data_IF_652102423178
#
_entry.id   IF_652102423178
#
_cell.length_a   1.000
_cell.length_b   1.000
_cell.length_c   1.000
_cell.angle_alpha   90.00
_cell.angle_beta   90.00
_cell.angle_gamma   90.00
#
_symmetry.space_group_name_H-M   'P 1'
#
loop_
_entity.id
_entity.type
_entity.pdbx_description
1 polymer ?
#
# COMPACT_ATOMS: atom_id res chain seq x y z
N UNK A 1 2.29 -23.74 21.30
CA UNK A 1 1.13 -24.31 20.45
C UNK A 1 1.23 -25.39 19.61
N UNK A 2 0.55 -26.45 19.80
CA UNK A 2 0.76 -28.22 19.05
C UNK A 2 0.39 -27.38 17.42
N UNK A 3 1.16 -28.15 16.73
CA UNK A 3 1.01 -28.26 15.44
C UNK A 3 -0.64 -28.09 14.46
N UNK A 4 -1.08 -29.29 15.75
CA UNK A 4 -2.92 -29.22 14.84
C UNK A 4 -3.92 -28.49 15.33
N UNK A 5 -3.39 -27.19 16.63
CA UNK A 5 -3.50 -26.19 16.55
C UNK A 5 -3.24 -24.67 15.93
N UNK A 6 -2.95 -24.98 14.59
CA UNK A 6 -2.34 -23.86 14.11
C UNK A 6 -3.59 -23.23 13.58
N UNK A 7 -4.14 -22.05 13.69
CA UNK A 7 -5.36 -21.37 13.19
C UNK A 7 -5.30 -21.85 11.53
N UNK A 8 -6.72 -22.45 11.20
CA UNK A 8 -7.19 -22.97 10.19
C UNK A 8 -8.31 -21.53 9.09
N UNK A 9 -8.69 -20.86 9.92
CA UNK A 9 -9.75 -19.85 9.48
C UNK A 9 -9.35 -19.35 8.03
N UNK A 10 -9.76 -19.97 7.18
CA UNK A 10 -10.07 -19.39 5.53
C UNK A 10 -10.49 -18.11 5.10
N UNK A 11 -10.65 -17.30 5.89
CA UNK A 11 -11.18 -15.96 5.37
C UNK A 11 -10.41 -14.69 5.75
N UNK A 12 -10.35 -13.98 4.29
CA UNK A 12 -9.76 -12.12 4.21
C UNK A 12 -8.66 -12.85 2.84
N UNK A 13 -7.57 -12.39 3.91
CA UNK A 13 -6.25 -12.72 3.01
C UNK A 13 -5.28 -14.13 2.81
N UNK A 14 -5.91 -15.12 3.95
CA UNK A 14 -5.60 -16.15 3.77
C UNK A 14 -5.93 -17.36 2.75
N UNK A 15 -7.67 -16.37 1.83
CA UNK A 15 -8.14 -16.56 1.07
C UNK A 15 -7.22 -16.57 -1.15
N UNK A 16 -5.71 -17.23 -0.77
CA UNK A 16 -5.06 -17.35 -1.73
C UNK A 16 -4.22 -16.16 -1.89
N UNK A 17 -4.05 -15.10 -1.16
CA UNK A 17 -3.60 -14.02 -1.05
C UNK A 17 -2.16 -13.98 -0.07
N UNK A 18 -2.37 -14.67 0.85
CA UNK A 18 -0.89 -14.58 1.87
C UNK A 18 -1.58 -15.13 3.11
N UNK A 19 -0.30 -16.45 3.22
CA UNK A 19 -0.52 -17.54 4.36
C UNK A 19 1.09 -16.66 5.08
N UNK A 20 0.71 -16.88 6.71
CA UNK A 20 1.30 -16.80 7.56
C UNK A 20 2.10 -18.00 8.01
N UNK A 21 3.47 -17.83 8.43
CA UNK A 21 4.38 -18.95 8.51
C UNK A 21 4.32 -18.96 10.15
N UNK A 22 3.59 -19.84 10.91
CA UNK A 22 3.96 -20.79 12.46
C UNK A 22 4.24 -21.36 12.81
N UNK A 23 5.47 -21.11 13.80
CA UNK A 23 6.17 -21.70 15.06
C UNK A 23 5.24 -23.10 15.93
N UNK A 24 5.49 -24.06 15.53
CA UNK A 24 4.42 -24.90 16.29
C UNK A 24 5.09 -26.05 17.14
N UNK A 25 4.90 -26.80 18.12
CA UNK A 25 5.19 -27.90 18.73
C UNK A 25 4.48 -29.22 18.25
N UNK A 26 5.24 -30.28 17.82
CA UNK A 26 4.58 -31.73 17.08
C UNK A 26 4.69 -32.12 18.26
N UNK A 27 4.03 -33.72 18.48
CA UNK A 27 4.05 -34.57 19.55
C UNK A 27 4.97 -35.09 20.33
N UNK A 28 6.08 -34.70 19.55
CA UNK A 28 7.75 -35.30 20.45
C UNK A 28 7.93 -33.75 21.54
N UNK A 29 7.42 -32.63 20.68
CA UNK A 29 7.65 -31.50 21.86
C UNK A 29 8.49 -30.70 20.58
N UNK A 30 8.97 -31.01 19.52
CA UNK A 30 9.83 -30.63 18.45
C UNK A 30 9.34 -29.37 17.98
N UNK A 31 9.92 -28.46 17.46
CA UNK A 31 9.56 -26.91 16.47
C UNK A 31 9.42 -27.52 15.13
N UNK A 32 8.15 -27.24 14.67
CA UNK A 32 8.17 -27.41 13.45
C UNK A 32 7.88 -25.91 13.24
N UNK A 33 7.36 -26.11 11.27
CA UNK A 33 6.59 -24.86 10.45
C UNK A 33 5.29 -25.49 10.28
N UNK A 34 4.50 -24.31 10.18
CA UNK A 34 3.15 -24.72 9.11
C UNK A 34 2.80 -23.49 9.07
N UNK A 35 1.94 -23.47 7.38
CA UNK A 35 1.07 -22.33 6.63
C UNK A 35 -0.50 -21.96 7.68
N UNK A 36 -0.46 -20.93 7.97
CA UNK A 36 -2.22 -20.60 8.50
C UNK A 36 -2.33 -19.51 7.45
N UNK A 37 -3.98 -19.88 6.83
CA UNK A 37 -4.47 -18.62 6.77
C UNK A 37 -4.68 -17.18 7.82
N UNK A 38 -4.16 -17.67 9.19
CA UNK A 38 -4.40 -16.41 9.99
C UNK A 38 -5.85 -17.17 10.94
N UNK A 39 -6.39 -16.11 11.91
CA UNK A 39 -7.08 -15.70 13.12
C UNK A 39 -8.11 -14.88 12.86
N UNK A 40 -9.72 -15.25 12.20
CA UNK A 40 -10.39 -14.52 12.16
C UNK A 40 -10.29 -12.81 12.56
N UNK A 41 -9.99 -12.72 13.95
CA UNK A 41 -9.86 -11.51 14.28
C UNK A 41 -8.97 -10.41 13.57
N UNK A 42 -7.82 -11.19 13.47
CA UNK A 42 -6.48 -10.75 13.13
C UNK A 42 -6.96 -10.23 11.53
N UNK A 43 -8.14 -11.28 10.42
CA UNK A 43 -7.97 -10.81 9.36
C UNK A 43 -8.46 -9.48 9.02
N UNK A 44 -9.87 -9.42 10.11
CA UNK A 44 -10.91 -8.25 10.06
C UNK A 44 -10.12 -7.18 10.34
N UNK A 45 -9.41 -6.76 11.18
CA UNK A 45 -8.32 -5.82 11.44
C UNK A 45 -7.67 -5.35 10.30
N UNK A 46 -7.12 -6.30 9.87
CA UNK A 46 -6.37 -5.89 8.64
C UNK A 46 -6.53 -5.58 7.27
N UNK A 47 -8.44 -6.39 7.13
CA UNK A 47 -8.87 -5.76 6.18
C UNK A 47 -9.50 -4.14 6.22
N UNK A 48 -9.58 -4.00 7.86
CA UNK A 48 -10.34 -2.23 8.01
C UNK A 48 -8.44 -1.34 7.76
N UNK A 49 -7.79 -1.85 8.03
CA UNK A 49 -6.73 -1.03 7.77
C UNK A 49 -6.47 -0.54 6.36
N UNK A 50 -6.76 -1.91 5.27
CA UNK A 50 -6.67 -1.91 4.22
C UNK A 50 -7.84 -0.64 3.20
N UNK A 51 -9.05 -0.65 4.17
CA UNK A 51 -10.17 -0.15 3.65
C UNK A 51 -9.80 1.37 3.93
N UNK A 52 -9.29 1.75 5.01
CA UNK A 52 -8.57 2.97 5.62
C UNK A 52 -7.75 3.65 4.67
N UNK A 53 -6.65 2.90 4.29
CA UNK A 53 -5.56 3.31 3.31
C UNK A 53 -6.41 3.29 1.98
N UNK A 54 -7.30 2.62 1.44
CA UNK A 54 -8.08 3.15 0.48
C UNK A 54 -9.12 4.00 -0.70
N UNK A 55 -10.10 3.96 1.16
CA UNK A 55 -10.38 5.68 1.24
C UNK A 55 -9.89 6.61 1.22
N UNK A 56 -8.68 6.95 2.48
CA UNK A 56 -7.31 7.67 1.53
C UNK A 56 -6.87 8.03 0.39
N UNK A 57 -6.70 7.25 -0.19
CA UNK A 57 -6.32 7.15 -1.85
C UNK A 57 -6.80 7.64 -2.79
N UNK A 58 -7.99 7.35 -2.43
CA UNK A 58 -9.59 7.81 -3.34
C UNK A 58 -9.64 9.42 -3.06
N UNK A 59 -9.95 9.88 -1.70
CA UNK A 59 -9.35 11.32 -1.20
C UNK A 59 -8.65 11.91 -2.31
N UNK A 60 -7.28 11.33 -1.97
CA UNK A 60 -6.37 11.77 -2.56
C UNK A 60 -6.24 11.82 -4.29
N UNK A 61 -6.67 11.12 -4.97
CA UNK A 61 -6.82 10.86 -6.09
C UNK A 61 -7.81 12.05 -6.78
N UNK A 62 -9.02 12.13 -6.10
CA UNK A 62 -10.06 12.93 -6.22
C UNK A 62 -9.20 14.12 -6.44
N UNK A 63 -8.49 14.50 -5.12
CA UNK A 63 -7.86 15.83 -5.12
C UNK A 63 -6.71 16.20 -6.18
N UNK A 64 -6.13 15.68 -6.29
CA UNK A 64 -4.94 15.49 -7.83
C UNK A 64 -5.53 15.73 -8.75
N UNK A 65 -6.80 15.33 -9.42
CA UNK A 65 -7.73 15.37 -10.70
C UNK A 65 -8.39 16.51 -10.50
N UNK A 66 -9.10 17.02 -9.15
CA UNK A 66 -9.21 18.70 -8.80
C UNK A 66 -7.79 19.45 -9.25
N UNK A 67 -6.25 19.26 -8.93
CA UNK A 67 -5.14 20.11 -9.07
C UNK A 67 -5.17 20.80 -7.79
N UNK A 68 -5.84 20.46 -6.12
CA UNK A 68 -5.59 20.77 -5.52
C UNK A 68 -4.23 20.51 -4.42
N UNK A 69 -4.02 18.94 -5.15
CA UNK A 69 -2.42 18.33 -4.85
C UNK A 69 -1.41 17.72 -5.70
N UNK A 70 -0.50 17.74 -5.88
CA UNK A 70 0.42 17.33 -6.71
C UNK A 70 -0.05 15.52 -6.73
N UNK A 71 0.25 14.49 -8.19
CA UNK A 71 0.77 13.33 -8.20
C UNK A 71 1.64 12.64 -6.92
N UNK A 72 2.52 13.71 -7.21
CA UNK A 72 3.23 12.89 -5.92
C UNK A 72 3.02 12.59 -4.62
N UNK A 73 1.99 13.55 -3.84
CA UNK A 73 1.34 13.52 -3.01
C UNK A 73 0.31 11.73 -2.71
N UNK A 74 -0.12 11.54 -4.00
CA UNK A 74 -0.95 10.12 -4.79
C UNK A 74 0.14 8.82 -4.35
N UNK A 75 1.68 9.07 -5.57
CA UNK A 75 2.02 8.13 -5.56
C UNK A 75 2.80 7.48 -4.12
N UNK A 76 3.33 8.47 -3.27
CA UNK A 76 4.07 8.72 -1.54
C UNK A 76 3.08 7.41 -0.77
N UNK A 77 1.75 8.10 -0.64
CA UNK A 77 1.01 7.46 0.06
C UNK A 77 0.78 6.04 -0.94
N UNK A 78 0.29 5.56 -2.10
CA UNK A 78 0.42 4.27 -2.56
C UNK A 78 1.71 3.30 -2.59
N UNK A 79 2.41 4.12 -2.13
CA UNK A 79 3.67 3.21 -1.68
C UNK A 79 4.12 3.08 -0.32
N UNK A 80 3.24 3.77 1.03
CA UNK A 80 2.54 3.66 2.41
C UNK A 80 4.06 4.52 2.69
N UNK A 81 4.75 5.25 1.81
CA UNK A 81 5.89 5.94 2.28
C UNK A 81 5.68 7.21 3.50
N UNK A 82 6.23 7.63 4.30
CA UNK A 82 5.98 8.82 4.73
C UNK A 82 7.03 9.94 3.99
N UNK A 83 6.40 11.61 4.53
CA UNK A 83 7.35 12.29 3.29
C UNK A 83 9.03 12.45 4.44
N UNK A 84 9.57 12.11 5.38
CA UNK A 84 10.90 11.94 5.53
C UNK A 84 11.49 10.67 5.08
N UNK A 85 10.30 9.46 4.73
CA UNK A 85 11.34 8.27 4.21
C UNK A 85 11.33 8.60 2.65
N UNK A 86 10.54 9.22 1.97
CA UNK A 86 10.97 9.58 0.72
C UNK A 86 12.27 11.23 0.59
N UNK A 87 11.73 12.15 1.61
CA UNK A 87 12.63 12.90 1.58
C UNK A 87 14.36 12.32 1.80
N UNK A 88 14.54 11.12 2.31
CA UNK A 88 15.45 10.68 3.03
C UNK A 88 16.47 9.89 1.66
N UNK A 89 15.49 9.55 0.63
CA UNK A 89 16.08 8.51 -0.69
C UNK A 89 16.13 9.34 -1.47
N UNK A 90 15.32 10.59 -1.98
CA UNK A 90 15.93 11.41 -2.81
C UNK A 90 16.59 12.67 -2.32
N UNK A 91 17.26 12.92 -1.30
CA UNK A 91 18.25 13.19 -0.48
C UNK A 91 18.01 14.72 -0.50
N UNK A 92 16.72 15.08 -0.51
CA UNK A 92 16.09 16.38 0.15
C UNK A 92 15.00 16.84 1.16
N UNK A 93 15.68 18.00 1.75
CA UNK A 93 15.17 18.18 3.00
C UNK A 93 13.29 17.63 3.22
N UNK A 94 12.60 17.06 4.24
CA UNK A 94 11.35 16.83 4.18
C UNK A 94 10.51 17.88 4.00
N UNK A 95 10.56 19.23 4.58
CA UNK A 95 9.92 19.98 4.03
C UNK A 95 10.02 20.72 2.67
N UNK A 96 10.72 20.45 1.74
CA UNK A 96 11.15 20.56 0.46
C UNK A 96 10.31 19.50 -0.02
N UNK A 97 10.29 18.03 -0.25
CA UNK A 97 9.03 17.13 -0.21
C UNK A 97 8.03 17.75 -0.23
N UNK A 98 7.87 18.34 1.13
CA UNK A 98 5.67 18.80 1.28
C UNK A 98 5.35 20.18 0.66
N UNK A 99 6.31 20.66 0.28
CA UNK A 99 6.16 21.46 -0.51
C UNK A 99 6.01 21.17 -2.04
N UNK A 100 6.68 19.88 -2.78
CA UNK A 100 6.33 19.14 -3.83
C UNK A 100 4.79 18.67 -3.52
N UNK A 101 4.10 18.45 -3.18
CA UNK A 101 3.11 17.90 -3.12
C UNK A 101 1.88 19.18 -3.29
N UNK A 102 1.91 20.53 -3.41
CA UNK A 102 1.28 21.73 -4.14
C UNK A 102 1.61 21.35 -5.34
N UNK A 103 0.85 21.10 -6.09
CA UNK A 103 0.84 21.74 -7.69
C UNK A 103 1.79 22.58 -8.34
N UNK A 104 1.45 24.13 -7.94
CA UNK A 104 2.21 24.73 -8.16
C UNK A 104 3.98 24.73 -7.92
N UNK A 105 4.19 23.82 -6.33
CA UNK A 105 5.83 23.77 -6.77
C UNK A 105 6.18 22.44 -7.40
N UNK A 106 4.89 21.77 -7.55
CA UNK A 106 5.48 20.49 -8.13
C UNK A 106 6.15 20.28 -10.05
N UNK A 107 4.84 21.17 -10.56
CA UNK A 107 4.92 21.71 -11.83
C UNK A 107 6.55 22.45 -12.10
N UNK A 108 7.49 22.99 -11.28
CA UNK A 108 8.41 23.74 -11.42
C UNK A 108 9.89 22.91 -10.73
N UNK A 109 9.83 21.68 -10.24
CA UNK A 109 10.81 20.68 -9.69
C UNK A 109 11.73 20.42 -11.25
N UNK A 110 12.95 20.41 -11.17
CA UNK A 110 13.59 19.98 -12.62
C UNK A 110 13.45 18.38 -12.47
N UNK A 111 13.96 18.26 -14.14
CA UNK A 111 13.60 16.87 -14.46
C UNK A 111 14.61 15.76 -13.70
N UNK A 112 15.63 16.06 -13.24
CA UNK A 112 16.52 15.43 -12.58
C UNK A 112 16.05 14.84 -11.11
N UNK A 113 15.45 15.72 -10.49
CA UNK A 113 14.46 15.39 -9.59
C UNK A 113 13.17 14.79 -9.42
N UNK A 114 12.38 14.83 -10.90
CA UNK A 114 11.31 14.03 -11.24
C UNK A 114 11.86 12.66 -11.57
N UNK A 115 13.25 12.22 -12.16
CA UNK A 115 13.70 11.26 -12.20
C UNK A 115 13.80 10.52 -10.48
N UNK A 116 14.26 11.19 -10.01
CA UNK A 116 14.87 10.74 -8.47
C UNK A 116 13.30 10.23 -8.16
N UNK A 117 12.70 11.16 -8.10
CA UNK A 117 10.89 10.70 -7.73
C UNK A 117 10.48 9.49 -8.26
N UNK A 118 10.54 9.17 -8.98
CA UNK A 118 9.76 8.58 -9.94
C UNK A 118 10.80 7.00 -10.17
N UNK A 119 11.93 6.96 -9.89
CA UNK A 119 13.12 6.10 -9.68
C UNK A 119 12.79 5.32 -8.48
N UNK A 120 12.36 6.17 -7.19
CA UNK A 120 12.30 5.76 -5.49
C UNK A 120 10.90 5.54 -5.47
N UNK A 121 9.89 5.70 -6.70
CA UNK A 121 8.06 5.20 -6.22
C UNK A 121 8.28 3.94 -7.49
N UNK A 122 9.67 3.84 -7.80
CA UNK A 122 9.21 1.89 -9.14
C UNK A 122 7.99 2.80 -10.20
N UNK A 123 7.88 4.17 -10.79
CA UNK A 123 7.28 4.59 -11.94
C UNK A 123 8.13 5.84 -12.79
N UNK A 124 7.56 5.55 -13.99
CA UNK A 124 7.72 6.61 -15.01
C UNK A 124 7.62 8.11 -14.63
N UNK A 125 8.31 8.76 -15.35
CA UNK A 125 8.46 10.12 -15.15
C UNK A 125 6.66 11.17 -15.67
N UNK A 126 6.08 10.10 -16.58
CA UNK A 126 5.22 10.27 -17.32
C UNK A 126 3.79 9.96 -16.74
N UNK A 127 3.67 8.76 -15.88
CA UNK A 127 3.24 7.92 -14.84
C UNK A 127 2.68 9.31 -13.81
N UNK A 128 4.45 9.55 -13.13
CA UNK A 128 4.63 10.81 -12.32
C UNK A 128 3.50 12.18 -12.15
N UNK A 129 3.78 12.13 -13.63
CA UNK A 129 3.44 13.76 -14.35
C UNK A 129 2.05 13.48 -14.64
N UNK A 130 1.36 13.17 -15.38
CA UNK A 130 0.15 13.03 -15.47
C UNK A 130 -1.45 12.11 -14.89
N UNK A 131 -1.71 12.52 -14.53
CA UNK A 131 -3.11 12.53 -13.21
C UNK A 131 -3.92 11.20 -13.76
N UNK A 132 -4.43 11.12 -15.34
CA UNK A 132 -4.60 9.56 -16.03
C UNK A 132 -3.84 8.30 -15.33
N UNK A 133 -2.74 8.38 -14.55
CA UNK A 133 -2.07 6.86 -14.69
C UNK A 133 -2.62 6.55 -12.86
N UNK A 134 -3.00 7.85 -12.42
CA UNK A 134 -3.48 7.93 -10.74
C UNK A 134 -4.75 6.90 -10.80
N UNK A 135 -4.55 5.69 -10.66
CA UNK A 135 -5.07 4.30 -10.81
C UNK A 135 -6.91 4.12 -10.48
N UNK A 136 -7.57 4.44 -11.83
CA UNK A 136 -8.66 3.57 -12.28
C UNK A 136 -8.84 2.62 -11.05
N UNK A 137 -9.08 2.80 -10.09
CA UNK A 137 -9.27 1.67 -8.82
C UNK A 137 -9.65 0.63 -9.38
N UNK A 138 -10.19 0.18 -10.47
CA UNK A 138 -10.39 -1.31 -11.23
C UNK A 138 -9.56 -2.46 -10.93
N UNK A 139 -8.22 -1.86 -10.67
CA UNK A 139 -7.50 -3.52 -10.52
C UNK A 139 -7.11 -3.79 -8.79
N UNK A 140 -7.83 -2.58 -8.02
CA UNK A 140 -7.95 -2.92 -6.41
C UNK A 140 -9.16 -3.79 -6.36
N UNK A 141 -9.95 -3.27 -7.11
CA UNK A 141 -11.49 -3.49 -7.06
C UNK A 141 -11.46 -5.31 -7.46
N UNK A 142 -10.81 -5.65 -8.73
CA UNK A 142 -10.20 -6.97 -9.09
C UNK A 142 -9.70 -8.07 -8.02
N UNK A 143 -8.91 -7.29 -7.39
CA UNK A 143 -8.35 -7.88 -6.04
C UNK A 143 -9.15 -8.08 -4.83
N UNK A 144 -10.38 -7.16 -4.52
CA UNK A 144 -11.33 -7.60 -3.95
C UNK A 144 -12.64 -8.15 -4.36
N UNK A 145 -12.81 -8.20 -5.46
CA UNK A 145 -13.70 -9.23 -5.66
C UNK A 145 -12.72 -10.67 -6.10
N UNK A 146 -11.83 -10.64 -6.00
CA UNK A 146 -11.27 -11.87 -5.90
C UNK A 146 -10.78 -12.61 -4.38
N UNK A 147 -11.05 -11.82 -3.49
CA UNK A 147 -10.68 -11.93 -2.19
C UNK A 147 -12.31 -12.39 -1.86
N UNK A 148 -13.25 -12.13 -2.25
CA UNK A 148 -14.86 -12.81 -1.84
C UNK A 148 -15.11 -11.64 -0.69
N UNK A 149 -14.67 -10.38 -0.97
CA UNK A 149 -14.49 -9.54 0.23
C UNK A 149 -16.04 -8.77 -0.55
N UNK A 150 -17.40 -8.80 -0.07
CA UNK A 150 -18.37 -8.11 -0.36
C UNK A 150 -18.83 -6.99 0.80
N UNK A 151 -18.41 -5.88 0.35
CA UNK A 151 -19.25 -4.70 1.38
C UNK A 151 -20.63 -4.56 1.10
N UNK A 152 -21.66 -3.81 1.33
CA UNK A 152 -23.20 -3.68 1.82
C UNK A 152 -22.73 -2.28 1.26
#
# INVERSE_FOLDING_TARGET
MEKQNIPQDDWGLGDGISRELCYALDENGNYTTGLSPGWEPKNIVLIEAWREIYEKLQIIANQVKENKVSSLLYFMEFNLMTPSILASSVGIPTWKVKLHFKPFFFKRISFKLKEKYAKELGISIEQLSNPDYIATLDILDEVYKKSGIKFI
#
